data_IF_122469105375
#
_entry.id   IF_122469105375
#
_cell.length_a   1.000
_cell.length_b   1.000
_cell.length_c   1.000
_cell.angle_alpha   90.00
_cell.angle_beta   90.00
_cell.angle_gamma   90.00
#
_symmetry.space_group_name_H-M   'P 1'
#
loop_
_entity.id
_entity.type
_entity.pdbx_description
1 polymer ?
#
# COMPACT_ATOMS: atom_id res chain seq x y z
N UNK A 1 3.49 4.75 31.07
CA UNK A 1 3.85 3.54 30.02
C UNK A 1 3.01 2.00 30.40
N UNK A 2 2.41 1.53 29.31
CA UNK A 2 1.69 0.73 29.33
C UNK A 2 2.37 -0.67 29.61
N UNK A 3 2.29 -1.94 30.55
CA UNK A 3 3.61 -2.41 30.69
C UNK A 3 2.83 -3.74 29.58
N UNK A 4 2.69 -3.95 28.14
CA UNK A 4 2.04 -5.09 27.61
C UNK A 4 2.82 -5.28 26.34
N UNK A 5 3.64 -4.34 26.17
CA UNK A 5 4.70 -4.39 24.48
C UNK A 5 5.46 -5.72 24.86
N UNK A 6 5.53 -6.38 23.46
CA UNK A 6 6.36 -7.56 24.06
C UNK A 6 5.98 -8.47 24.33
N UNK A 7 4.52 -8.89 24.99
CA UNK A 7 3.68 -10.02 25.56
C UNK A 7 3.11 -10.87 23.94
N UNK A 8 3.22 -11.97 24.64
CA UNK A 8 2.92 -13.08 23.17
C UNK A 8 2.27 -13.95 23.44
N UNK A 9 1.23 -14.76 22.95
CA UNK A 9 0.52 -16.10 23.40
C UNK A 9 0.48 -16.68 21.64
N UNK A 10 0.71 -18.06 21.36
CA UNK A 10 0.68 -18.68 20.55
C UNK A 10 -0.09 -19.66 20.84
N UNK A 11 -1.30 -19.94 19.59
CA UNK A 11 -2.64 -20.39 20.22
C UNK A 11 -1.76 -22.11 19.03
N UNK A 12 -2.28 -23.53 19.74
CA UNK A 12 -2.38 -24.55 18.73
C UNK A 12 -3.09 -25.39 19.06
N UNK A 13 -3.63 -26.09 18.30
CA UNK A 13 -4.68 -27.26 18.71
C UNK A 13 -5.71 -27.00 19.46
N UNK A 14 -5.84 -27.83 20.95
CA UNK A 14 -7.15 -27.40 21.62
C UNK A 14 -6.60 -26.38 22.46
N UNK A 15 -7.35 -25.61 22.37
CA UNK A 15 -6.62 -24.01 22.59
C UNK A 15 -6.83 -23.97 24.79
N UNK A 16 -6.30 -24.39 25.60
CA UNK A 16 -5.95 -24.32 26.87
C UNK A 16 -6.71 -22.67 27.18
N UNK A 17 -7.95 -22.54 28.04
CA UNK A 17 -8.36 -21.69 28.71
C UNK A 17 -8.10 -20.38 29.11
N UNK A 18 -6.26 -20.96 29.47
CA UNK A 18 -5.52 -19.27 29.77
C UNK A 18 -5.22 -18.89 29.13
N UNK A 19 -4.65 -19.37 27.87
CA UNK A 19 -4.28 -18.81 26.70
C UNK A 19 -5.29 -18.05 25.88
N UNK A 20 -6.60 -18.57 25.96
CA UNK A 20 -7.30 -17.73 25.25
C UNK A 20 -8.31 -16.52 26.38
N UNK A 21 -7.95 -16.41 27.58
CA UNK A 21 -8.39 -15.79 28.43
C UNK A 21 -6.90 -14.32 28.55
N UNK A 22 -5.85 -14.87 28.30
CA UNK A 22 -4.16 -13.88 27.57
C UNK A 22 -5.08 -13.64 26.51
N UNK A 23 -5.41 -14.40 25.44
CA UNK A 23 -5.43 -13.34 24.44
C UNK A 23 -6.23 -12.54 24.51
N UNK A 24 -7.55 -12.82 25.16
CA UNK A 24 -8.88 -11.99 25.12
C UNK A 24 -8.49 -10.30 26.47
N UNK A 25 -7.45 -10.72 27.09
CA UNK A 25 -6.78 -9.75 28.05
C UNK A 25 -6.29 -9.15 27.05
N UNK A 26 -5.61 -9.49 25.87
CA UNK A 26 -4.36 -8.54 24.96
C UNK A 26 -5.05 -8.13 24.06
N UNK A 27 -6.49 -8.50 23.34
CA UNK A 27 -7.59 -7.68 22.97
C UNK A 27 -8.18 -6.24 23.53
N UNK A 28 -8.55 -6.48 24.94
CA UNK A 28 -8.63 -5.45 25.56
C UNK A 28 -7.23 -4.58 25.84
N UNK A 29 -6.09 -4.76 26.01
CA UNK A 29 -5.65 -3.79 26.37
C UNK A 29 -5.38 -3.21 25.05
N UNK A 30 -5.23 -3.77 23.71
CA UNK A 30 -4.58 -3.19 22.24
C UNK A 30 -5.91 -2.24 21.65
N UNK A 31 -7.26 -2.53 22.07
CA UNK A 31 -8.17 -1.81 22.07
C UNK A 31 -8.20 -0.55 23.21
N UNK A 32 -8.30 -0.41 24.43
CA UNK A 32 -7.89 0.90 25.21
C UNK A 32 -6.92 1.29 25.18
N UNK A 33 -6.00 0.93 24.42
CA UNK A 33 -4.82 2.21 24.53
C UNK A 33 -4.22 2.55 22.96
N UNK A 34 -4.18 3.74 22.90
CA UNK A 34 -3.82 3.78 21.08
C UNK A 34 -2.14 3.95 21.22
N UNK A 35 -1.61 3.88 22.09
CA UNK A 35 -0.21 3.48 22.07
C UNK A 35 0.22 1.84 21.91
N UNK A 36 -0.60 0.91 21.76
CA UNK A 36 -0.68 -0.63 21.55
C UNK A 36 -1.34 -0.84 20.24
N UNK A 37 -0.38 -1.87 19.61
CA UNK A 37 -1.37 -2.11 18.69
C UNK A 37 -1.30 -4.29 19.29
N UNK A 38 -2.14 -5.02 18.14
CA UNK A 38 -2.22 -6.09 18.28
C UNK A 38 -1.92 -6.80 16.77
N UNK A 39 -1.04 -7.63 16.79
CA UNK A 39 -0.91 -8.54 15.85
C UNK A 39 -1.00 -10.04 15.96
N UNK A 40 -1.42 -10.41 14.61
CA UNK A 40 -1.12 -11.78 14.42
C UNK A 40 -0.17 -12.63 13.83
N UNK A 41 0.33 -13.75 13.82
CA UNK A 41 1.41 -14.05 12.15
C UNK A 41 1.05 -15.52 12.65
N UNK A 42 1.01 -16.27 11.42
CA UNK A 42 0.89 -17.72 10.78
C UNK A 42 1.31 -18.23 9.73
N UNK A 43 1.74 -19.43 9.88
CA UNK A 43 1.78 -19.86 8.59
C UNK A 43 0.99 -20.42 7.93
N UNK A 44 0.76 -20.30 6.64
CA UNK A 44 -0.32 -20.60 5.73
C UNK A 44 0.32 -21.23 4.07
N UNK A 45 -0.15 -22.75 4.60
CA UNK A 45 0.94 -23.12 3.32
C UNK A 45 2.04 -22.81 4.36
N UNK A 46 2.98 -22.33 2.87
CA UNK A 46 4.44 -22.28 3.09
C UNK A 46 4.49 -21.03 3.24
N UNK A 47 3.76 -20.12 3.02
CA UNK A 47 3.83 -18.73 3.24
C UNK A 47 3.92 -18.20 4.67
N UNK A 48 4.49 -17.37 5.75
CA UNK A 48 4.22 -16.32 6.52
C UNK A 48 3.48 -15.25 6.67
N UNK A 49 1.98 -15.42 7.18
CA UNK A 49 1.23 -14.71 6.84
C UNK A 49 1.12 -13.71 8.09
N UNK A 50 0.73 -12.23 8.32
CA UNK A 50 0.72 -11.35 9.06
C UNK A 50 -0.70 -11.03 9.29
N UNK A 51 -0.96 -10.27 10.19
CA UNK A 51 -2.73 -9.50 10.24
C UNK A 51 -2.20 -8.65 11.46
N UNK A 52 -2.92 -7.62 11.20
CA UNK A 52 -3.31 -6.31 12.19
C UNK A 52 -4.61 -5.84 12.87
N UNK A 53 -4.64 -6.37 14.33
CA UNK A 53 -6.33 -5.89 14.79
C UNK A 53 -6.50 -4.13 14.72
N UNK A 54 -7.51 -4.06 13.63
CA UNK A 54 -8.50 -3.08 13.47
C UNK A 54 -9.47 -2.76 15.26
N UNK A 55 -10.18 -1.82 15.29
CA UNK A 55 -10.83 -1.08 16.15
C UNK A 55 -11.89 -1.87 16.24
N UNK A 56 -13.19 -2.64 15.35
CA UNK A 56 -13.89 -3.79 15.72
C UNK A 56 -13.11 -4.85 16.43
N UNK A 57 -11.98 -5.43 16.19
CA UNK A 57 -11.62 -6.34 16.86
C UNK A 57 -11.45 -7.45 15.95
N UNK A 58 -12.06 -7.38 14.27
CA UNK A 58 -11.30 -8.23 13.20
C UNK A 58 -9.65 -7.81 13.07
N UNK A 59 -9.32 -8.67 12.16
CA UNK A 59 -7.91 -8.67 11.67
C UNK A 59 -7.78 -8.12 10.03
N UNK A 60 -7.04 -6.95 9.68
CA UNK A 60 -6.61 -7.08 8.25
C UNK A 60 -5.73 -7.67 8.31
N UNK A 61 -5.66 -8.65 6.92
CA UNK A 61 -4.55 -9.27 6.93
C UNK A 61 -3.79 -8.71 5.71
N UNK A 62 -2.45 -9.06 5.54
CA UNK A 62 -1.47 -8.68 4.40
C UNK A 62 -2.15 -8.58 2.81
N UNK A 63 -3.22 -8.39 2.41
CA UNK A 63 -4.23 -8.31 1.38
C UNK A 63 -5.47 -7.28 1.83
N UNK A 64 -5.71 -6.48 0.35
CA UNK A 64 -6.43 -5.04 1.31
C UNK A 64 -7.67 -5.53 1.63
N UNK A 65 -8.34 -6.64 0.84
CA UNK A 65 -9.55 -6.65 1.24
C UNK A 65 -9.69 -8.09 2.02
N UNK A 66 -8.86 -8.27 2.87
CA UNK A 66 -8.86 -9.66 3.34
C UNK A 66 -8.88 -9.15 4.77
N UNK A 67 -10.01 -9.61 5.31
CA UNK A 67 -10.69 -9.59 6.71
C UNK A 67 -10.62 -10.52 7.74
N UNK A 68 -10.18 -11.24 8.67
CA UNK A 68 -10.44 -12.34 9.72
C UNK A 68 -10.78 -11.81 10.25
N UNK A 69 -11.69 -12.45 11.18
CA UNK A 69 -12.53 -12.46 12.83
C UNK A 69 -11.23 -12.97 13.72
N UNK A 70 -11.63 -12.84 15.15
CA UNK A 70 -10.20 -12.91 15.89
C UNK A 70 -10.88 -14.38 16.20
N UNK A 71 -12.25 -15.20 16.07
CA UNK A 71 -12.42 -16.22 15.91
C UNK A 71 -11.74 -17.33 14.67
N UNK A 72 -12.02 -16.85 13.46
CA UNK A 72 -11.34 -17.40 12.07
C UNK A 72 -9.93 -17.34 12.27
N UNK A 73 -9.17 -16.94 13.50
CA UNK A 73 -7.90 -17.39 13.50
C UNK A 73 -8.12 -18.28 14.89
N UNK A 74 -8.55 -18.34 15.36
CA UNK A 74 -8.86 -19.25 16.91
C UNK A 74 -8.96 -20.60 16.49
N UNK A 75 -9.91 -20.85 15.29
CA UNK A 75 -10.46 -21.67 14.74
C UNK A 75 -8.85 -22.43 13.69
N UNK A 76 -8.16 -21.47 13.36
CA UNK A 76 -7.54 -21.86 12.66
C UNK A 76 -6.35 -22.61 13.31
N UNK A 77 -5.85 -21.79 14.82
CA UNK A 77 -4.85 -22.68 16.04
C UNK A 77 -5.80 -23.95 16.27
N UNK A 78 -7.01 -23.75 16.58
CA UNK A 78 -7.46 -25.42 16.76
C UNK A 78 -7.74 -26.67 15.53
N UNK A 79 -7.36 -25.97 14.29
CA UNK A 79 -7.08 -26.63 13.26
C UNK A 79 -5.79 -27.49 13.14
N UNK A 80 -4.36 -26.61 14.14
CA UNK A 80 -3.69 -27.61 14.24
C UNK A 80 -2.15 -26.89 13.58
N UNK A 81 -2.94 -25.35 13.16
CA UNK A 81 -1.35 -24.77 12.71
C UNK A 81 -1.58 -23.33 13.46
N UNK A 82 -0.35 -23.14 14.22
CA UNK A 82 0.05 -22.29 15.01
C UNK A 82 -0.47 -20.66 15.11
N UNK A 83 -0.90 -20.17 15.92
CA UNK A 83 -0.96 -18.66 15.55
C UNK A 83 -0.76 -17.75 16.45
N UNK A 84 0.65 -16.76 16.36
CA UNK A 84 0.74 -16.30 17.15
C UNK A 84 0.14 -14.93 17.02
N UNK A 85 0.04 -14.36 18.29
CA UNK A 85 -0.34 -12.64 18.63
C UNK A 85 0.53 -12.22 19.48
N UNK A 86 0.99 -11.18 19.46
CA UNK A 86 1.98 -9.74 19.89
C UNK A 86 1.12 -8.79 20.12
N UNK A 87 1.20 -8.21 21.58
CA UNK A 87 0.86 -6.79 21.60
C UNK A 87 2.45 -6.19 21.19
N UNK A 88 2.37 -4.95 20.29
CA UNK A 88 3.49 -4.38 19.55
C UNK A 88 3.10 -3.12 19.87
N UNK A 89 4.24 -1.60 19.93
CA UNK A 89 4.21 -0.43 19.57
C UNK A 89 3.19 0.38 18.44
N UNK A 90 2.21 1.22 18.59
CA UNK A 90 1.53 1.68 17.72
C UNK A 90 2.15 2.27 16.61
N UNK A 91 2.13 2.09 15.64
CA UNK A 91 3.01 2.45 14.28
C UNK A 91 3.97 1.25 13.91
N UNK A 92 4.14 0.74 14.96
CA UNK A 92 5.38 -0.70 14.50
C UNK A 92 4.30 -1.82 13.76
N UNK A 93 3.45 -2.08 14.09
CA UNK A 93 2.58 -3.06 13.81
C UNK A 93 1.97 -3.23 12.18
N UNK A 94 2.38 -2.34 11.01
CA UNK A 94 1.95 -2.72 9.90
C UNK A 94 3.36 -3.19 9.69
N UNK A 95 5.10 -2.67 9.70
CA UNK A 95 5.73 -3.64 9.26
C UNK A 95 5.99 -5.23 9.59
N UNK A 96 5.40 -5.05 10.96
CA UNK A 96 5.38 -6.55 12.23
C UNK A 96 4.33 -7.66 11.12
N UNK A 97 3.50 -7.24 10.33
CA UNK A 97 2.38 -7.97 10.07
C UNK A 97 1.94 -7.89 8.36
N UNK A 98 2.35 -6.33 7.99
CA UNK A 98 1.65 -6.39 6.59
C UNK A 98 2.49 -6.16 5.41
N UNK A 99 3.15 -5.52 5.74
CA UNK A 99 4.00 -5.04 4.74
C UNK A 99 5.53 -4.98 5.38
N UNK A 100 6.51 -5.72 4.77
CA UNK A 100 8.17 -6.25 5.12
C UNK A 100 8.65 -5.09 4.84
N UNK A 101 8.91 -4.18 3.60
CA UNK A 101 9.57 -3.61 3.60
C UNK A 101 9.24 -1.87 3.28
N UNK A 102 7.70 -1.91 3.63
CA UNK A 102 7.31 -0.77 4.13
C UNK A 102 6.95 0.03 2.90
N UNK A 103 6.90 -0.52 1.63
CA UNK A 103 6.89 0.60 0.47
C UNK A 103 5.45 0.85 0.04
N UNK A 104 4.11 0.57 0.53
CA UNK A 104 2.64 0.80 0.88
C UNK A 104 1.82 -0.06 0.48
N UNK A 105 2.56 -1.04 -0.33
CA UNK A 105 1.81 -2.47 -0.59
C UNK A 105 1.86 -3.47 0.12
N UNK A 106 1.01 -4.38 -0.13
CA UNK A 106 0.94 -5.26 1.63
C UNK A 106 1.97 -6.59 0.45
N UNK A 107 2.09 -7.39 1.69
CA UNK A 107 3.06 -8.84 1.18
C UNK A 107 2.38 -9.85 0.02
N UNK A 108 1.20 -9.84 0.47
CA UNK A 108 0.33 -11.04 -0.23
C UNK A 108 -0.37 -10.32 -1.64
N UNK A 109 -0.72 -9.03 -1.30
CA UNK A 109 -1.19 -8.10 -2.70
C UNK A 109 0.43 -7.87 -4.04
N UNK A 110 1.39 -8.19 -2.98
CA UNK A 110 2.47 -8.03 -3.85
C UNK A 110 2.83 -9.44 -4.73
N UNK A 111 2.75 -10.45 -4.18
CA UNK A 111 3.01 -11.90 -4.71
C UNK A 111 1.70 -11.72 -5.30
N UNK A 112 0.86 -11.34 -5.36
CA UNK A 112 -0.13 -11.60 -6.41
C UNK A 112 -0.11 -11.16 -7.52
N UNK A 113 0.79 -9.88 -7.44
CA UNK A 113 1.44 -9.23 -9.14
C UNK A 113 2.68 -9.65 -9.18
N UNK A 114 3.52 -11.09 -8.85
CA UNK A 114 4.27 -11.25 -8.66
C UNK A 114 5.33 -10.42 -8.63
N UNK A 115 5.84 -9.50 -7.68
CA UNK A 115 6.75 -8.95 -7.05
C UNK A 115 7.27 -9.68 -5.78
N UNK A 116 8.12 -8.86 -5.19
CA UNK A 116 8.85 -9.53 -4.12
C UNK A 116 8.70 -8.57 -2.89
N UNK A 117 7.99 -9.61 -1.62
CA UNK A 117 7.61 -8.76 0.00
C UNK A 117 8.90 -8.31 0.16
N UNK A 118 9.94 -8.02 -0.32
CA UNK A 118 11.77 -7.43 0.24
C UNK A 118 12.02 -6.52 -0.17
N UNK A 119 11.47 -6.19 -1.25
CA UNK A 119 11.67 -4.83 -2.30
C UNK A 119 11.26 -3.83 -2.22
N UNK A 120 11.98 -2.72 -1.32
CA UNK A 120 10.83 -1.55 -1.51
C UNK A 120 10.82 -0.54 -2.21
N UNK A 121 11.71 -1.47 -3.76
CA UNK A 121 11.22 -0.30 -4.95
C UNK A 121 9.86 -0.41 -5.60
N UNK A 122 8.77 -1.01 -4.88
CA UNK A 122 7.56 -1.45 -5.86
C UNK A 122 7.37 0.52 -6.28
N UNK A 123 6.84 0.20 -7.47
CA UNK A 123 6.46 1.55 -7.87
C UNK A 123 5.23 1.70 -7.36
N UNK A 124 5.37 2.81 -6.80
CA UNK A 124 3.90 3.56 -5.77
C UNK A 124 3.37 4.65 -6.10
N UNK A 125 1.99 5.45 -6.58
CA UNK A 125 1.48 6.61 -5.90
C UNK A 125 1.16 6.82 -5.21
N UNK A 126 1.58 8.33 -4.67
CA UNK A 126 1.56 8.75 -3.44
C UNK A 126 0.78 10.11 -3.12
N UNK A 127 -0.60 10.10 -2.93
CA UNK A 127 -1.67 11.57 -2.75
C UNK A 127 -1.99 11.79 -1.71
N UNK A 128 -1.23 13.14 -1.56
CA UNK A 128 -1.69 14.32 -0.16
C UNK A 128 -3.23 14.10 -0.26
N UNK A 129 -3.94 13.75 0.63
CA UNK A 129 -5.59 14.29 0.81
C UNK A 129 -5.76 14.59 2.64
N UNK A 130 -4.60 15.29 3.57
CA UNK A 130 -5.73 15.87 4.57
C UNK A 130 -3.81 16.13 5.41
N UNK A 131 -3.67 17.50 5.78
CA UNK A 131 -3.01 18.01 6.58
C UNK A 131 -3.13 17.20 8.43
N UNK A 132 -1.94 17.10 8.90
CA UNK A 132 -1.96 16.83 10.28
C UNK A 132 -3.44 17.61 11.31
N UNK A 133 -4.10 17.01 11.59
CA UNK A 133 -5.35 17.30 12.74
C UNK A 133 -6.45 17.42 11.33
N UNK A 134 -6.40 17.00 10.24
CA UNK A 134 -7.66 17.60 8.92
C UNK A 134 -8.00 15.66 9.09
N UNK A 135 -9.15 15.78 8.47
CA UNK A 135 -9.29 14.26 7.38
C UNK A 135 -9.36 14.25 6.10
N UNK A 136 -8.64 13.09 5.88
CA UNK A 136 -8.39 12.12 4.38
C UNK A 136 -9.48 11.31 4.23
N UNK A 137 -10.07 11.55 3.07
CA UNK A 137 -11.32 10.64 3.01
C UNK A 137 -10.81 9.78 1.91
N UNK A 138 -10.95 8.70 1.87
CA UNK A 138 -10.73 7.34 1.60
C UNK A 138 -11.70 6.28 0.84
N UNK A 139 -11.80 6.39 -0.48
CA UNK A 139 -12.84 6.06 -1.19
C UNK A 139 -12.38 4.47 -1.17
N UNK A 140 -13.26 3.77 -0.22
CA UNK A 140 -12.91 2.26 -0.30
C UNK A 140 -11.79 1.69 0.52
N UNK A 141 -11.27 0.99 0.72
CA UNK A 141 -10.45 0.40 1.62
C UNK A 141 -8.51 0.99 0.46
N UNK A 142 -7.71 1.51 1.07
CA UNK A 142 -6.29 1.85 0.65
C UNK A 142 -5.66 1.58 2.02
N UNK A 143 -4.13 2.00 1.25
CA UNK A 143 -3.08 2.28 2.23
C UNK A 143 -2.72 4.08 2.84
N UNK A 144 -3.06 4.12 4.06
CA UNK A 144 -3.20 5.76 3.95
C UNK A 144 -1.49 5.31 4.64
N UNK A 145 -0.82 6.70 4.90
CA UNK A 145 0.56 7.05 5.46
C UNK A 145 0.31 8.23 6.09
N UNK A 146 0.82 8.30 7.22
CA UNK A 146 0.80 9.51 7.85
C UNK A 146 2.25 9.67 8.68
N UNK A 147 2.99 11.34 8.44
CA UNK A 147 4.04 11.45 8.29
C UNK A 147 4.79 12.67 7.66
N UNK A 148 5.95 12.64 7.69
CA UNK A 148 6.57 13.90 6.92
C UNK A 148 7.95 13.21 6.34
N UNK A 149 8.44 13.96 5.17
CA UNK A 149 9.98 13.89 4.83
C UNK A 149 10.24 12.18 4.48
N UNK A 150 11.07 11.52 5.50
CA UNK A 150 11.88 10.49 5.33
C UNK A 150 10.58 9.59 6.85
N UNK A 151 9.71 9.70 7.39
CA UNK A 151 9.25 9.44 8.68
C UNK A 151 8.07 9.04 8.58
N UNK A 152 7.33 8.27 7.89
CA UNK A 152 6.29 7.44 7.92
C UNK A 152 5.94 6.47 8.76
N UNK A 153 4.34 6.32 8.99
CA UNK A 153 3.75 5.43 9.76
C UNK A 153 2.75 5.13 8.90
N UNK A 154 1.91 3.88 8.44
CA UNK A 154 0.96 3.15 7.43
C UNK A 154 0.23 2.69 8.49
N UNK A 155 -1.07 2.70 7.49
CA UNK A 155 -2.60 1.83 8.04
C UNK A 155 -3.35 1.49 6.61
N UNK A 156 -4.23 0.37 6.54
CA UNK A 156 -4.97 0.45 6.25
C UNK A 156 -6.35 1.03 6.44
N UNK A 157 -6.89 1.92 5.95
CA UNK A 157 -7.82 2.60 6.16
C UNK A 157 -9.34 2.51 5.23
N UNK A 158 -10.05 2.74 5.58
CA UNK A 158 -11.83 3.13 4.86
C UNK A 158 -12.39 4.20 5.27
N UNK A 159 -13.16 4.78 4.33
CA UNK A 159 -13.89 6.01 4.75
C UNK A 159 -13.31 7.19 5.19
N UNK A 160 -14.09 8.06 6.35
CA UNK A 160 -13.08 9.21 6.74
C UNK A 160 -11.97 8.83 7.76
N UNK A 161 -11.05 9.31 7.84
CA UNK A 161 -10.10 8.92 8.47
C UNK A 161 -9.36 10.67 9.00
N UNK A 162 -8.83 10.48 10.16
CA UNK A 162 -8.36 11.60 10.81
C UNK A 162 -6.71 11.39 10.72
N UNK A 163 -5.81 12.35 10.07
CA UNK A 163 -4.45 12.76 10.24
C UNK A 163 -3.79 13.04 10.83
N UNK A 164 -3.97 11.93 12.20
CA UNK A 164 -3.04 12.50 13.43
C UNK A 164 -2.29 11.18 14.09
N UNK A 165 -1.42 11.53 15.23
CA UNK A 165 -0.76 10.85 16.30
C UNK A 165 -2.14 9.82 16.93
N UNK A 166 -2.76 9.87 17.10
CA UNK A 166 -3.44 8.74 17.61
C UNK A 166 -4.56 7.92 16.84
N UNK A 167 -3.83 8.13 15.53
CA UNK A 167 -4.73 7.41 14.49
C UNK A 167 -3.53 6.14 14.06
N UNK A 168 -2.37 6.81 13.52
CA UNK A 168 -0.95 5.91 13.20
C UNK A 168 -0.26 5.83 13.82
N UNK A 169 0.06 6.58 15.28
CA UNK A 169 1.32 6.72 15.97
C UNK A 169 1.62 7.67 15.77
N UNK A 170 3.18 7.98 16.31
CA UNK A 170 3.93 8.82 16.70
C UNK A 170 5.34 8.87 15.38
N UNK A 171 5.18 9.53 14.08
CA UNK A 171 6.20 9.11 13.17
C UNK A 171 7.49 10.08 13.70
N UNK A 172 7.40 10.80 14.59
CA UNK A 172 8.72 11.59 15.00
C UNK A 172 8.38 13.00 13.80
N UNK A 173 9.08 13.90 13.59
CA UNK A 173 9.14 14.91 13.14
C UNK A 173 8.67 15.95 14.04
N UNK A 174 8.54 17.09 12.93
CA UNK A 174 7.96 18.19 14.13
C UNK A 174 5.99 18.64 14.12
N UNK A 175 5.84 18.25 14.73
CA UNK A 175 4.35 18.82 15.11
C UNK A 175 3.90 19.84 13.93
N UNK A 176 2.71 19.80 13.03
CA UNK A 176 2.32 20.70 12.24
C UNK A 176 2.62 20.71 10.81
N UNK A 177 3.67 19.67 10.65
CA UNK A 177 4.65 19.07 9.14
C UNK A 177 4.06 18.19 8.79
N UNK A 178 3.45 17.47 9.48
CA UNK A 178 2.88 15.59 8.96
C UNK A 178 1.91 16.32 8.18
N UNK A 179 1.64 15.10 6.95
CA UNK A 179 0.43 15.34 6.65
C UNK A 179 0.12 13.67 5.79
N UNK A 180 -0.98 13.22 5.92
CA UNK A 180 -1.74 11.75 4.93
C UNK A 180 -1.36 12.23 3.56
N UNK A 181 -1.38 10.90 3.40
CA UNK A 181 -1.26 10.53 1.69
C UNK A 181 -1.78 9.01 1.52
N UNK A 182 -2.43 8.86 0.65
CA UNK A 182 -3.44 7.65 -0.03
C UNK A 182 -1.69 7.02 -0.97
N UNK A 183 -1.75 5.75 -0.42
CA UNK A 183 -0.65 4.84 -1.40
C UNK A 183 -0.96 4.28 -2.03
N UNK A 184 -0.78 3.99 -3.32
CA UNK A 184 -1.36 2.64 -4.39
C UNK A 184 -0.50 2.63 -5.39
N UNK A 185 -0.75 1.23 -6.37
CA UNK A 185 0.46 0.77 -6.84
C UNK A 185 0.53 1.64 -8.31
N UNK A 186 1.18 1.48 -8.82
CA UNK A 186 1.56 2.66 -9.75
C UNK A 186 0.39 1.57 -10.80
N UNK A 187 0.06 1.80 -11.72
CA UNK A 187 -0.29 0.78 -13.19
C UNK A 187 0.78 1.48 -14.14
N UNK A 188 0.88 -0.01 -14.88
CA UNK A 188 1.81 0.15 -16.25
C UNK A 188 1.91 1.65 -17.04
N UNK A 189 0.65 2.29 -17.18
CA UNK A 189 0.34 3.55 -17.72
C UNK A 189 0.99 4.66 -17.32
N UNK A 190 0.61 4.49 -15.86
CA UNK A 190 1.08 5.74 -15.02
C UNK A 190 2.83 5.60 -14.81
N UNK A 191 3.21 4.29 -14.60
CA UNK A 191 4.86 4.35 -14.26
C UNK A 191 5.72 4.84 -16.24
N UNK A 192 4.97 4.31 -17.03
CA UNK A 192 5.34 4.57 -18.69
C UNK A 192 5.55 6.35 -18.42
N UNK A 193 4.53 6.93 -18.69
CA UNK A 193 4.55 8.55 -18.28
C UNK A 193 5.26 9.07 -17.39
N UNK A 194 5.55 8.71 -16.32
CA UNK A 194 6.65 9.15 -15.13
C UNK A 194 7.65 8.99 -15.62
N UNK A 195 7.94 7.92 -16.50
CA UNK A 195 9.87 7.41 -16.52
C UNK A 195 10.01 8.30 -17.74
N UNK A 196 8.73 8.76 -18.90
CA UNK A 196 9.15 9.63 -20.17
C UNK A 196 8.91 10.80 -19.45
N UNK A 197 8.36 11.31 -18.65
CA UNK A 197 8.24 13.08 -17.56
C UNK A 197 9.68 12.72 -17.43
N UNK A 198 10.53 11.88 -16.39
CA UNK A 198 11.96 11.82 -16.17
C UNK A 198 13.08 12.31 -17.49
N UNK A 199 12.92 11.07 -18.37
CA UNK A 199 13.50 11.69 -19.58
C UNK A 199 13.57 13.09 -19.99
N UNK A 200 12.27 13.11 -20.04
CA UNK A 200 12.19 14.55 -20.70
C UNK A 200 12.80 15.93 -19.69
N UNK A 201 12.99 15.32 -18.27
CA UNK A 201 13.46 16.77 -17.48
C UNK A 201 15.31 16.53 -17.54
N UNK A 202 15.48 15.82 -17.53
CA UNK A 202 16.87 15.08 -17.52
C UNK A 202 17.80 15.72 -18.97
N UNK A 203 16.59 15.90 -20.14
CA UNK A 203 17.33 15.88 -21.56
C UNK A 203 16.25 17.10 -22.42
N UNK A 204 16.24 18.39 -21.77
CA UNK A 204 16.31 19.27 -22.24
C UNK A 204 16.56 19.84 -23.42
N UNK A 205 17.59 19.61 -24.09
CA UNK A 205 18.25 19.78 -25.41
C UNK A 205 17.85 19.41 -26.70
N UNK A 206 17.28 18.14 -26.52
CA UNK A 206 16.94 17.04 -27.34
C UNK A 206 15.44 17.15 -28.21
N UNK A 207 14.34 17.54 -27.12
CA UNK A 207 12.92 18.12 -27.50
C UNK A 207 12.28 18.92 -28.47
N UNK A 208 14.08 19.81 -29.15
CA UNK A 208 13.25 21.14 -29.82
C UNK A 208 13.28 20.54 -31.34
N UNK A 209 13.17 19.41 -31.84
CA UNK A 209 13.52 18.22 -33.38
C UNK A 209 12.16 17.85 -33.65
N UNK A 210 11.51 17.86 -33.09
CA UNK A 210 10.00 17.48 -33.56
C UNK A 210 8.95 18.29 -34.13
N UNK A 211 8.85 19.50 -34.43
CA UNK A 211 8.25 20.13 -34.47
C UNK A 211 8.32 21.73 -36.07
N UNK A 212 9.27 21.31 -37.14
CA UNK A 212 9.32 22.20 -38.25
C UNK A 212 10.00 21.18 -38.96
N UNK A 213 9.36 20.54 -39.90
CA UNK A 213 9.44 19.93 -41.80
C UNK A 213 7.97 20.00 -41.95
N UNK A 214 7.51 21.11 -41.87
CA UNK A 214 7.07 21.32 -43.59
C UNK A 214 7.71 22.31 -44.50
N UNK A 215 8.51 21.86 -45.13
CA UNK A 215 8.90 22.63 -45.94
C UNK A 215 8.54 21.97 -47.70
N UNK A 216 7.91 21.91 -48.28
CA UNK A 216 7.18 21.94 -49.56
C UNK A 216 8.85 22.10 -50.18
N UNK A 217 9.53 21.20 -51.08
CA UNK A 217 9.54 21.04 -52.36
C UNK A 217 9.71 19.94 -53.56
N UNK A 218 8.98 20.28 -54.05
CA UNK A 218 8.60 19.75 -55.65
C UNK A 218 7.68 19.99 -56.37
N UNK A 219 7.56 21.24 -57.06
CA UNK A 219 6.59 21.42 -58.33
C UNK A 219 7.32 22.57 -59.01
N UNK A 220 7.34 23.02 -60.63
CA UNK A 220 6.87 21.91 -61.56
C UNK A 220 7.79 22.23 -62.67
N UNK A 221 7.44 21.99 -64.15
CA UNK A 221 7.13 22.34 -65.20
C UNK A 221 6.90 21.48 -65.85
N UNK A 222 5.98 22.68 -66.81
CA UNK A 222 4.93 21.64 -67.88
C UNK A 222 5.39 21.39 -68.95
N UNK A 223 4.66 20.52 -70.28
CA UNK A 223 3.94 20.58 -70.90
C UNK A 223 2.65 19.45 -71.78
N UNK A 224 1.86 20.10 -72.23
CA UNK A 224 0.57 19.32 -72.83
C UNK A 224 0.96 19.48 -74.09
N UNK A 225 0.09 18.41 -74.45
CA UNK A 225 -0.57 17.96 -76.49
C UNK A 225 -0.80 16.75 -75.92
N UNK A 226 -1.92 16.61 -76.39
CA UNK A 226 -3.13 16.89 -77.72
C UNK A 226 -3.68 15.50 -78.71
N UNK A 227 -5.01 14.94 -77.83
CA UNK A 227 -5.58 14.35 -79.05
C UNK A 227 -5.24 13.17 -79.36
N UNK A 228 -5.89 12.11 -79.24
CA UNK A 228 -6.78 11.28 -80.21
C UNK A 228 -6.50 9.46 -80.54
N UNK A 229 -7.93 9.35 -80.14
CA UNK A 229 -8.59 7.88 -80.84
C UNK A 229 -7.68 6.69 -81.46
N UNK A 230 -7.53 5.72 -81.19
CA UNK A 230 -8.48 4.85 -81.84
C UNK A 230 -8.44 3.46 -81.12
N UNK A 231 -9.25 2.19 -81.15
CA UNK A 231 -10.33 1.50 -81.39
C UNK A 231 -9.15 -0.48 -81.79
N UNK A 232 -9.96 -1.14 -81.15
CA UNK A 232 -10.39 -2.35 -81.50
C UNK A 232 -8.77 -3.07 -81.45
N UNK A 233 -9.07 -4.26 -80.75
CA UNK A 233 -9.36 -5.77 -81.27
C UNK A 233 -10.25 -6.82 -79.83
#
# INVERSE_FOLDING_TARGET
MHAGVGRQVTLLGSLPMADSALLDQMVSIAKGNAHVALIAKAMVGSAARGAVMRADGSFQADRLNEVISLQGLKDYAAGGLPVTFTLVAKGTEYRLALDRDQDGILDTEEVDRSLNPADPSTPVSRTACGAEGSSCVVNGKAVVRFGQGTRWHYAVQEGTVSCSVLTFGDPGGSAGTRACEIVAPQTAASQQKSAQNRLAQSQPSLVRRAATSTRAWWEPQRQAHGSTLAKLY
#
